data_IF_664188757438
#
_entry.id   IF_664188757438
#
_cell.length_a   1.000
_cell.length_b   1.000
_cell.length_c   1.000
_cell.angle_alpha   90.00
_cell.angle_beta   90.00
_cell.angle_gamma   90.00
#
_symmetry.space_group_name_H-M   'P 1'
#
loop_
_entity.id
_entity.type
_entity.pdbx_description
1 polymer ?
#
# COMPACT_ATOMS: atom_id res chain seq x y z
N UNK A 1 -44.09 -3.34 19.64
CA UNK A 1 -44.49 -2.06 19.07
C UNK A 1 -43.94 -2.18 17.73
N UNK A 2 -44.66 -1.43 16.87
CA UNK A 2 -45.04 -1.37 14.97
C UNK A 2 -43.89 0.07 15.02
N UNK A 3 -42.89 -0.04 13.67
CA UNK A 3 -42.12 0.63 13.59
C UNK A 3 -43.00 1.96 13.09
N UNK A 4 -42.61 2.99 12.90
CA UNK A 4 -43.08 4.40 12.50
C UNK A 4 -43.15 4.41 10.99
N UNK A 5 -43.57 4.92 9.98
CA UNK A 5 -43.29 5.12 8.99
C UNK A 5 -42.59 6.02 8.01
N UNK A 6 -41.70 6.24 7.69
CA UNK A 6 -40.49 7.52 7.44
C UNK A 6 -41.27 8.04 6.71
N UNK A 7 -41.34 9.46 7.09
CA UNK A 7 -41.97 10.31 6.11
C UNK A 7 -41.00 11.07 4.94
N UNK A 8 -41.45 10.94 3.32
CA UNK A 8 -41.17 11.83 2.60
C UNK A 8 -40.23 11.24 1.64
N UNK A 9 -38.51 11.63 2.91
CA UNK A 9 -37.52 11.88 1.46
C UNK A 9 -36.70 10.35 1.84
N UNK A 10 -36.92 9.56 2.54
CA UNK A 10 -36.27 8.40 3.35
C UNK A 10 -36.82 7.44 2.21
N UNK A 11 -38.47 7.47 1.98
CA UNK A 11 -39.02 6.38 1.81
C UNK A 11 -38.78 5.42 0.49
N UNK A 12 -38.29 6.50 -0.45
CA UNK A 12 -37.44 6.10 -1.86
C UNK A 12 -36.06 5.41 -1.71
N UNK A 13 -35.54 5.17 -0.48
CA UNK A 13 -34.07 5.59 -0.56
C UNK A 13 -33.80 3.90 -0.52
N UNK A 14 -34.35 2.99 -1.75
CA UNK A 14 -33.75 2.07 -2.32
C UNK A 14 -32.41 0.84 -2.05
N UNK A 15 -31.44 1.52 -1.68
CA UNK A 15 -30.19 1.62 -1.47
C UNK A 15 -29.86 1.60 0.27
N UNK A 16 -29.93 0.26 0.82
CA UNK A 16 -29.27 0.37 2.52
C UNK A 16 -28.20 1.70 2.22
N UNK A 17 -28.50 2.51 3.40
CA UNK A 17 -27.22 2.81 3.48
C UNK A 17 -26.07 2.91 3.91
N UNK A 18 -25.21 3.05 3.18
CA UNK A 18 -23.87 3.12 3.21
C UNK A 18 -23.17 2.77 4.48
N UNK A 19 -23.23 1.63 5.62
CA UNK A 19 -22.61 1.36 6.69
C UNK A 19 -21.32 1.84 6.86
N UNK A 20 -21.12 2.82 7.65
CA UNK A 20 -19.67 3.19 8.45
C UNK A 20 -18.77 1.80 8.72
N UNK A 21 -17.93 1.65 7.70
CA UNK A 21 -17.39 0.24 8.42
C UNK A 21 -15.88 0.66 8.56
N UNK A 22 -15.50 1.02 9.64
CA UNK A 22 -14.09 1.75 10.23
C UNK A 22 -13.36 0.24 10.07
N UNK A 23 -12.25 0.37 8.53
CA UNK A 23 -11.24 -0.18 8.20
C UNK A 23 -9.85 0.43 9.23
N UNK A 24 -9.48 -0.41 10.05
CA UNK A 24 -8.00 0.37 10.62
C UNK A 24 -6.96 0.16 9.22
N UNK A 25 -5.84 0.98 9.22
CA UNK A 25 -4.81 0.86 8.41
C UNK A 25 -4.01 -0.17 8.94
N UNK A 26 -3.80 -0.35 10.04
CA UNK A 26 -2.67 -1.15 10.46
C UNK A 26 -3.13 -2.54 10.99
N UNK A 27 -4.49 -2.67 10.99
CA UNK A 27 -5.01 -4.14 12.08
C UNK A 27 -5.81 -5.20 10.05
N UNK A 28 -5.21 -5.90 10.08
CA UNK A 28 -5.75 -7.01 9.08
C UNK A 28 -7.67 -7.32 9.28
N UNK A 29 -8.48 -7.25 8.29
CA UNK A 29 -9.72 -6.91 8.01
C UNK A 29 -10.04 -8.78 8.97
N UNK A 30 -9.02 -9.59 9.24
CA UNK A 30 -9.55 -10.89 9.09
C UNK A 30 -8.35 -10.57 10.77
N UNK A 31 -9.03 -11.76 11.80
CA UNK A 31 -7.93 -12.16 12.80
C UNK A 31 -7.10 -13.25 12.18
N UNK A 32 -5.93 -13.33 11.95
CA UNK A 32 -5.22 -14.29 11.41
C UNK A 32 -5.54 -15.74 12.07
N UNK A 33 -6.05 -15.95 13.33
CA UNK A 33 -6.04 -17.39 13.75
C UNK A 33 -7.31 -17.69 13.27
N UNK A 34 -8.26 -17.10 13.04
CA UNK A 34 -9.98 -17.87 12.52
C UNK A 34 -9.86 -18.24 11.15
N UNK A 35 -8.92 -17.43 9.93
CA UNK A 35 -9.03 -18.31 8.95
C UNK A 35 -8.47 -19.60 8.85
N UNK A 36 -7.47 -20.23 9.65
CA UNK A 36 -6.72 -21.36 10.21
C UNK A 36 -7.51 -22.31 10.73
N UNK A 37 -8.84 -21.39 11.68
CA UNK A 37 -9.27 -22.27 12.40
C UNK A 37 -10.88 -22.26 11.50
N UNK A 38 -10.81 -21.85 10.75
CA UNK A 38 -12.02 -21.95 9.10
C UNK A 38 -11.37 -23.38 8.52
N UNK A 39 -10.00 -23.12 8.05
CA UNK A 39 -9.52 -24.07 7.07
C UNK A 39 -9.83 -25.79 8.13
N UNK A 40 -9.52 -25.79 8.99
CA UNK A 40 -9.19 -26.32 10.02
C UNK A 40 -10.84 -27.38 9.86
N UNK A 41 -11.80 -26.39 10.39
CA UNK A 41 -13.43 -26.73 10.63
C UNK A 41 -13.48 -27.49 9.37
N UNK A 42 -13.41 -26.79 8.13
CA UNK A 42 -13.73 -27.38 6.34
C UNK A 42 -13.07 -28.84 6.18
N UNK A 43 -12.03 -28.80 6.73
CA UNK A 43 -11.23 -30.46 6.62
C UNK A 43 -12.24 -31.44 7.42
N UNK A 44 -12.38 -30.92 8.79
CA UNK A 44 -12.57 -31.60 9.37
C UNK A 44 -14.39 -32.60 9.18
N UNK A 45 -15.04 -31.19 8.81
CA UNK A 45 -16.44 -31.60 8.16
C UNK A 45 -16.41 -32.11 6.61
N UNK A 46 -15.30 -32.19 6.16
CA UNK A 46 -15.08 -32.82 4.95
C UNK A 46 -14.69 -34.54 4.87
N UNK A 47 -14.00 -34.87 5.89
CA UNK A 47 -13.84 -35.69 6.38
C UNK A 47 -14.85 -36.41 7.25
N UNK A 48 -15.64 -36.07 7.95
CA UNK A 48 -16.61 -36.59 8.37
C UNK A 48 -18.16 -36.83 7.52
N UNK A 49 -18.35 -36.07 6.01
CA UNK A 49 -18.91 -36.60 5.53
C UNK A 49 -18.40 -38.05 4.12
N UNK A 50 -17.15 -38.40 4.96
CA UNK A 50 -16.90 -39.42 3.84
C UNK A 50 -16.28 -39.23 2.43
N UNK A 51 -16.54 -37.64 1.88
CA UNK A 51 -15.98 -37.54 0.44
C UNK A 51 -14.59 -37.61 0.62
N UNK A 52 -14.62 -38.51 -0.52
CA UNK A 52 -12.75 -38.67 -0.69
C UNK A 52 -12.39 -37.37 -0.94
N UNK A 53 -11.05 -37.15 -0.94
CA UNK A 53 -10.73 -35.37 -1.18
C UNK A 53 -10.88 -34.84 -2.50
N UNK A 54 -11.38 -35.60 -3.42
CA UNK A 54 -11.54 -35.43 -4.97
C UNK A 54 -12.58 -34.50 -5.71
N UNK A 55 -13.75 -34.12 -5.00
CA UNK A 55 -14.53 -33.87 -5.62
C UNK A 55 -15.75 -32.44 -4.29
N UNK A 56 -14.98 -32.12 -3.38
CA UNK A 56 -16.24 -30.90 -2.98
C UNK A 56 -15.40 -30.24 -3.57
N UNK A 57 -16.06 -29.63 -4.37
CA UNK A 57 -16.58 -28.54 -5.06
C UNK A 57 -15.35 -27.11 -4.68
N UNK A 58 -14.38 -27.24 -5.51
CA UNK A 58 -13.32 -26.12 -6.01
C UNK A 58 -14.17 -24.51 -6.21
N UNK A 59 -14.17 -23.88 -4.66
CA UNK A 59 -15.05 -22.51 -5.21
C UNK A 59 -14.13 -22.15 -6.36
N UNK A 60 -14.58 -21.91 -7.45
CA UNK A 60 -14.23 -21.11 -8.68
C UNK A 60 -12.97 -20.71 -8.21
N UNK A 61 -11.56 -21.30 -8.74
CA UNK A 61 -10.18 -20.70 -8.18
C UNK A 61 -9.84 -19.66 -8.24
N UNK A 62 -10.57 -18.26 -7.17
CA UNK A 62 -10.07 -17.08 -7.14
C UNK A 62 -8.35 -17.29 -7.17
N UNK A 63 -8.03 -17.19 -8.08
CA UNK A 63 -6.68 -17.21 -8.72
C UNK A 63 -6.24 -15.75 -8.24
N UNK A 64 -6.11 -15.72 -7.18
CA UNK A 64 -5.34 -14.80 -6.32
C UNK A 64 -3.82 -14.77 -7.18
N UNK A 65 -3.89 -13.94 -8.24
CA UNK A 65 -2.45 -13.91 -8.94
C UNK A 65 -1.23 -13.24 -8.26
N UNK A 66 -1.29 -13.39 -6.72
CA UNK A 66 -0.55 -12.69 -6.68
C UNK A 66 1.32 -12.43 -7.14
N UNK A 67 1.56 -13.25 -8.10
CA UNK A 67 2.29 -13.02 -9.11
C UNK A 67 1.85 -11.59 -9.93
N UNK A 68 0.91 -10.99 -9.95
CA UNK A 68 0.47 -9.62 -10.75
C UNK A 68 0.52 -8.75 -9.42
N UNK A 69 -0.24 -9.03 -8.40
CA UNK A 69 0.76 -7.89 -7.32
C UNK A 69 1.59 -7.37 -6.91
N UNK A 70 2.71 -8.44 -7.37
CA UNK A 70 4.31 -8.26 -6.66
C UNK A 70 4.67 -7.20 -7.60
N UNK A 71 4.18 -7.79 -9.39
CA UNK A 71 4.99 -6.40 -10.33
C UNK A 71 4.11 -5.22 -10.43
N UNK A 72 2.72 -5.18 -9.74
CA UNK A 72 2.19 -4.00 -9.45
C UNK A 72 2.45 -3.19 -8.54
N UNK A 73 2.91 -3.51 -7.63
CA UNK A 73 3.05 -3.02 -6.10
C UNK A 73 4.57 -2.45 -6.61
N UNK A 74 5.91 -3.34 -7.14
CA UNK A 74 7.22 -2.61 -7.57
C UNK A 74 6.73 -1.48 -8.50
N UNK A 75 6.39 -1.67 -9.47
CA UNK A 75 5.77 -0.53 -10.81
C UNK A 75 5.20 0.53 -9.81
N UNK A 76 4.26 0.74 -8.59
CA UNK A 76 4.05 1.70 -7.78
C UNK A 76 4.84 2.21 -6.90
N UNK A 77 5.42 1.44 -6.52
CA UNK A 77 6.64 2.01 -5.38
C UNK A 77 7.49 3.05 -6.26
N UNK A 78 7.93 2.59 -7.64
CA UNK A 78 9.13 3.34 -8.78
C UNK A 78 7.86 5.07 -8.61
N UNK A 79 6.72 5.20 -9.27
CA UNK A 79 5.96 6.07 -8.96
C UNK A 79 5.52 6.64 -7.76
N UNK A 80 5.58 6.30 -7.08
CA UNK A 80 5.52 6.96 -5.60
C UNK A 80 6.24 7.98 -5.08
N UNK A 81 7.57 7.78 -5.80
CA UNK A 81 9.14 8.23 -5.15
C UNK A 81 9.90 9.14 -6.42
N UNK A 82 8.98 9.26 -7.26
CA UNK A 82 9.94 10.03 -8.49
C UNK A 82 9.93 11.89 -7.90
N UNK A 83 9.06 12.18 -6.92
CA UNK A 83 8.84 13.34 -5.75
C UNK A 83 10.45 13.35 -5.52
N UNK A 84 10.81 12.58 -4.49
CA UNK A 84 12.36 12.65 -4.22
C UNK A 84 12.91 12.48 -5.04
N UNK A 85 13.24 11.55 -5.67
CA UNK A 85 14.15 11.42 -7.13
C UNK A 85 14.41 12.75 -7.57
N UNK A 86 13.26 13.23 -8.02
CA UNK A 86 13.26 14.78 -8.74
C UNK A 86 13.60 16.12 -7.70
N UNK A 87 14.07 15.99 -6.53
CA UNK A 87 14.22 16.87 -5.24
C UNK A 87 15.71 16.57 -5.63
N UNK A 88 16.19 15.18 -5.35
CA UNK A 88 17.75 15.06 -5.11
C UNK A 88 18.25 15.12 -6.22
N UNK A 89 17.69 15.15 -7.60
CA UNK A 89 18.69 15.56 -8.97
C UNK A 89 19.07 17.17 -8.60
N UNK A 90 18.07 17.66 -8.26
CA UNK A 90 17.73 19.48 -8.35
C UNK A 90 19.15 19.79 -7.51
N UNK A 91 18.89 19.14 -5.99
CA UNK A 91 19.69 19.07 -4.63
C UNK A 91 21.38 19.06 -5.38
N UNK A 92 21.50 17.72 -6.30
CA UNK A 92 22.88 17.58 -6.75
C UNK A 92 23.18 18.66 -7.63
N UNK A 93 22.15 19.01 -8.37
CA UNK A 93 22.95 20.00 -9.30
C UNK A 93 23.22 21.25 -8.34
N UNK A 94 22.37 22.07 -7.42
CA UNK A 94 22.59 22.95 -6.64
C UNK A 94 24.06 22.62 -6.13
N UNK A 95 24.34 21.62 -5.27
CA UNK A 95 25.47 21.43 -4.95
C UNK A 95 27.35 21.46 -5.89
N UNK A 96 26.68 21.20 -6.77
CA UNK A 96 27.83 20.75 -7.88
C UNK A 96 27.73 22.72 -8.73
N UNK A 97 26.88 23.36 -8.48
CA UNK A 97 27.15 24.85 -9.23
C UNK A 97 27.24 25.56 -8.31
N UNK A 98 27.00 25.47 -6.95
CA UNK A 98 27.24 26.27 -5.54
C UNK A 98 29.34 25.54 -5.67
N UNK A 99 29.72 24.41 -6.32
CA UNK A 99 31.00 24.40 -5.76
C UNK A 99 32.08 25.03 -7.42
N UNK A 100 31.02 24.63 -8.27
CA UNK A 100 31.83 25.31 -9.15
C UNK A 100 31.92 27.11 -9.22
N UNK A 101 31.04 27.61 -8.53
CA UNK A 101 30.66 29.33 -7.93
C UNK A 101 31.94 29.42 -6.84
N UNK A 102 32.26 28.34 -6.55
CA UNK A 102 33.41 28.22 -5.16
C UNK A 102 34.96 28.24 -5.60
N UNK A 103 34.99 27.78 -7.08
CA UNK A 103 36.22 28.09 -7.47
C UNK A 103 36.16 28.83 -8.24
N UNK A 104 35.11 29.12 -8.64
CA UNK A 104 35.62 30.88 -9.24
C UNK A 104 34.68 32.12 -8.47
N UNK A 105 35.08 32.33 -7.12
CA UNK A 105 34.72 33.37 -6.32
C UNK A 105 36.38 33.13 -5.82
N UNK A 106 36.40 34.21 -5.17
CA UNK A 106 37.86 34.33 -4.31
C UNK A 106 38.26 33.65 -3.30
N UNK A 107 37.51 32.70 -2.80
CA UNK A 107 37.43 31.67 -2.34
C UNK A 107 39.23 30.64 -2.63
N UNK A 108 38.78 30.53 -4.11
CA UNK A 108 39.85 29.59 -4.58
C UNK A 108 41.55 30.25 -4.53
N UNK A 109 41.49 31.59 -4.66
CA UNK A 109 42.53 32.43 -4.48
C UNK A 109 43.01 32.56 -3.08
N UNK A 110 41.81 32.68 -2.04
CA UNK A 110 42.04 32.41 -0.76
C UNK A 110 42.68 31.48 -0.38
N UNK A 111 42.04 30.41 -0.36
CA UNK A 111 42.63 28.62 -0.22
C UNK A 111 44.23 28.86 -0.63
N UNK A 112 44.46 28.90 -2.25
CA UNK A 112 45.60 28.68 -2.31
C UNK A 112 46.88 30.20 -1.80
N UNK A 113 46.46 31.25 -1.30
CA UNK A 113 47.10 32.09 -0.73
C UNK A 113 47.23 31.55 1.32
N UNK A 114 46.51 30.72 1.39
CA UNK A 114 46.35 30.50 2.60
C UNK A 114 47.85 29.01 2.85
N UNK A 115 47.67 27.92 1.49
CA UNK A 115 48.26 27.44 1.42
C UNK A 115 49.63 27.39 1.16
N UNK A 116 50.27 28.94 0.37
CA UNK A 116 51.58 29.18 0.01
C UNK A 116 51.80 30.14 1.06
N UNK A 117 50.97 30.74 2.33
CA UNK A 117 51.50 31.71 3.24
C UNK A 117 51.51 31.39 4.66
N UNK A 118 50.82 29.93 4.62
CA UNK A 118 50.42 29.02 5.94
C UNK A 118 52.11 28.05 6.73
#
# INVERSE_FOLDING_TARGET
MQAPKLKGMFRNVRTNPRSFVFKSRHLPDSRPDWDERKQKIKQEIARERGDTPQEIGAPSKIRFNRNSRSNSVKKSALKANFRVVLIGVVLLYVTYKMLVWAEETEFGKMLEFIRENG
#
